data_IF_260152226540
#
_entry.id   IF_260152226540
#
_cell.length_a   1.000
_cell.length_b   1.000
_cell.length_c   1.000
_cell.angle_alpha   90.00
_cell.angle_beta   90.00
_cell.angle_gamma   90.00
#
_symmetry.space_group_name_H-M   'P 1'
#
loop_
_entity.id
_entity.type
_entity.pdbx_description
1 polymer ?
#
# COMPACT_ATOMS: atom_id res chain seq x y z
N UNK A 1 -3.79 -22.35 -3.49
CA UNK A 1 -3.47 -20.82 -3.18
C UNK A 1 -4.23 -20.36 -2.63
N UNK A 2 -3.37 -20.15 -1.32
CA UNK A 2 -3.76 -19.28 0.48
C UNK A 2 -4.46 -17.55 -0.39
N UNK A 3 -5.36 -17.17 -0.55
CA UNK A 3 -5.84 -15.84 -0.61
C UNK A 3 -6.38 -15.28 0.42
N UNK A 4 -6.60 -13.88 0.06
CA UNK A 4 -7.32 -13.16 1.42
C UNK A 4 -8.56 -13.25 1.03
N UNK A 5 -9.29 -13.52 0.00
CA UNK A 5 -10.34 -13.57 -0.02
C UNK A 5 -11.16 -15.01 0.46
N UNK A 6 -10.21 -16.21 0.26
CA UNK A 6 -10.40 -17.31 1.04
C UNK A 6 -10.20 -17.80 2.41
N UNK A 7 -9.22 -17.18 3.40
CA UNK A 7 -8.22 -17.24 4.19
C UNK A 7 -9.18 -15.61 5.10
N UNK A 8 -9.91 -15.24 5.19
CA UNK A 8 -10.48 -14.01 5.76
C UNK A 8 -12.15 -14.23 5.46
N UNK A 9 -12.98 -15.30 4.22
CA UNK A 9 -13.95 -14.91 4.34
C UNK A 9 -15.22 -14.60 4.82
N UNK A 10 -14.61 -14.89 6.20
CA UNK A 10 -15.62 -14.38 7.09
C UNK A 10 -15.42 -13.11 7.23
N UNK A 11 -14.33 -12.58 7.76
CA UNK A 11 -14.22 -10.91 7.82
C UNK A 11 -14.46 -10.11 6.84
N UNK A 12 -14.28 -10.67 5.91
CA UNK A 12 -14.72 -9.84 4.32
C UNK A 12 -16.12 -9.89 3.74
N UNK A 13 -16.78 -10.83 4.81
CA UNK A 13 -18.22 -10.89 4.56
C UNK A 13 -18.95 -9.73 4.86
N UNK A 14 -19.81 -8.99 3.73
CA UNK A 14 -20.43 -7.60 4.05
C UNK A 14 -19.60 -6.58 3.23
N UNK A 15 -18.53 -6.98 3.08
CA UNK A 15 -17.46 -5.88 3.39
C UNK A 15 -17.49 -5.52 1.61
N UNK A 16 -17.72 -4.79 0.81
CA UNK A 16 -17.28 -4.52 -0.72
C UNK A 16 -15.43 -4.16 -0.48
N UNK A 17 -15.05 -5.21 -1.25
CA UNK A 17 -13.53 -5.14 -1.77
C UNK A 17 -13.13 -5.48 -3.16
N UNK A 18 -12.18 -4.93 -3.98
CA UNK A 18 -12.26 -5.38 -5.29
C UNK A 18 -11.53 -7.06 -5.47
N UNK A 19 -11.65 -7.11 -6.55
CA UNK A 19 -11.11 -9.00 -6.85
C UNK A 19 -9.86 -8.91 -7.08
N UNK A 20 -9.10 -7.41 -7.23
CA UNK A 20 -7.40 -7.63 -7.20
C UNK A 20 -6.96 -7.95 -5.85
N UNK A 21 -7.78 -6.97 -4.68
CA UNK A 21 -7.77 -7.62 -2.98
C UNK A 21 -7.66 -8.69 -2.94
N UNK A 22 -9.06 -9.63 -3.44
CA UNK A 22 -9.54 -10.43 -2.83
C UNK A 22 -8.61 -11.98 -3.21
N UNK A 23 -7.94 -11.33 -4.54
CA UNK A 23 -6.89 -12.36 -5.57
C UNK A 23 -5.49 -12.57 -4.45
N UNK A 24 -5.45 -11.20 -3.43
CA UNK A 24 -4.36 -11.17 -2.86
C UNK A 24 -3.61 -12.73 -2.36
N UNK A 25 -2.38 -13.15 -2.40
CA UNK A 25 -1.99 -14.44 -2.26
C UNK A 25 -1.41 -14.53 -0.68
N UNK A 26 -1.92 -14.82 0.33
CA UNK A 26 -0.89 -14.76 1.84
C UNK A 26 -0.18 -15.47 1.83
N UNK A 27 1.29 -14.94 1.88
CA UNK A 27 2.63 -15.23 1.81
C UNK A 27 3.19 -15.03 3.44
N UNK A 28 2.85 -14.62 4.35
CA UNK A 28 3.53 -14.73 5.55
C UNK A 28 2.32 -14.10 6.61
N UNK A 29 2.32 -14.56 7.22
CA UNK A 29 1.74 -14.02 8.57
C UNK A 29 2.74 -13.41 9.95
N UNK A 30 3.19 -12.64 10.33
CA UNK A 30 3.87 -12.95 11.81
C UNK A 30 3.22 -11.87 12.99
N UNK A 31 2.67 -12.69 13.75
CA UNK A 31 1.87 -12.17 14.78
C UNK A 31 2.79 -11.58 16.10
N UNK A 32 2.34 -10.47 16.62
CA UNK A 32 3.83 -10.16 18.14
C UNK A 32 2.41 -10.20 19.23
N UNK A 33 2.52 -11.17 19.74
CA UNK A 33 1.45 -11.17 20.90
C UNK A 33 1.61 -10.18 22.11
N UNK A 34 2.68 -9.42 22.18
CA UNK A 34 2.98 -8.32 23.10
C UNK A 34 2.34 -7.51 23.01
N UNK A 35 2.35 -6.94 22.09
CA UNK A 35 1.75 -5.83 20.95
C UNK A 35 0.05 -5.93 20.47
N UNK A 36 -0.23 -7.15 20.90
CA UNK A 36 -1.57 -7.95 19.78
C UNK A 36 -1.75 -7.39 18.32
N UNK A 37 -0.53 -7.64 17.61
CA UNK A 37 -0.12 -6.75 16.42
C UNK A 37 -0.42 -7.92 15.70
N UNK A 38 -0.37 -8.22 14.35
CA UNK A 38 -0.08 -8.59 12.84
C UNK A 38 0.37 -8.00 11.86
N UNK A 39 1.64 -8.53 11.31
CA UNK A 39 2.03 -8.50 9.88
C UNK A 39 1.68 -9.08 9.22
N UNK A 40 1.15 -9.22 7.80
CA UNK A 40 0.65 -9.98 6.84
C UNK A 40 1.04 -9.51 5.71
N UNK A 41 1.99 -10.37 5.02
CA UNK A 41 3.15 -10.12 3.50
C UNK A 41 1.67 -10.91 2.56
N UNK A 42 1.77 -10.11 1.65
CA UNK A 42 0.68 -10.10 0.51
C UNK A 42 1.45 -9.89 -1.13
N UNK A 43 1.45 -11.10 -1.72
CA UNK A 43 1.36 -10.96 -2.75
C UNK A 43 0.16 -10.67 -3.81
N UNK A 44 0.09 -9.55 -4.81
CA UNK A 44 -0.90 -8.82 -5.34
C UNK A 44 -0.72 -9.28 -6.53
N UNK A 45 -1.31 -9.83 -7.49
CA UNK A 45 -1.44 -9.89 -8.41
C UNK A 45 -1.63 -8.94 -9.63
N UNK A 46 -2.26 -7.87 -9.16
CA UNK A 46 -2.64 -6.41 -9.86
C UNK A 46 -2.91 -5.56 -8.55
N UNK A 47 -2.30 -4.00 -9.26
CA UNK A 47 -2.52 -2.98 -8.09
C UNK A 47 -3.80 -3.04 -7.33
N UNK A 48 -3.69 -2.88 -5.69
CA UNK A 48 -5.00 -2.53 -5.20
C UNK A 48 -4.91 -0.97 -4.61
N UNK A 49 -5.60 -0.81 -5.12
CA UNK A 49 -5.79 0.97 -3.94
C UNK A 49 -5.54 0.96 -2.84
N UNK A 50 -5.23 1.60 -2.24
CA UNK A 50 -3.91 1.92 -1.03
C UNK A 50 -4.91 2.13 -0.26
N UNK A 51 -6.43 2.76 -0.28
CA UNK A 51 -6.99 2.86 0.82
C UNK A 51 -8.13 1.52 0.61
N UNK A 52 -8.17 0.45 0.05
CA UNK A 52 -8.59 -1.17 0.47
C UNK A 52 -7.61 -1.74 1.24
N UNK A 53 -6.36 -1.57 1.00
CA UNK A 53 -5.49 -2.12 1.92
C UNK A 53 -5.64 -1.57 3.40
N UNK A 54 -5.92 -0.43 3.72
CA UNK A 54 -6.18 0.52 5.23
C UNK A 54 -7.52 -0.17 5.45
N UNK A 55 -8.54 -0.13 4.75
CA UNK A 55 -9.61 -0.80 4.82
C UNK A 55 -9.73 -2.47 5.20
N UNK A 56 -9.11 -3.17 4.46
CA UNK A 56 -9.09 -4.73 4.89
C UNK A 56 -7.95 -4.75 6.68
N UNK A 57 -6.86 -3.97 6.40
CA UNK A 57 -6.09 -3.56 7.62
C UNK A 57 -6.99 -3.39 9.19
N UNK A 58 -8.04 -2.26 9.03
CA UNK A 58 -8.99 -2.11 10.43
C UNK A 58 -9.98 -3.14 10.01
N UNK A 59 -10.69 -3.72 8.97
CA UNK A 59 -11.85 -4.58 9.34
C UNK A 59 -10.72 -5.86 10.23
N UNK A 60 -9.77 -6.46 10.07
CA UNK A 60 -9.06 -7.50 10.51
C UNK A 60 -8.50 -7.05 11.95
N UNK A 61 -8.15 -5.56 12.19
CA UNK A 61 -8.00 -5.09 13.94
C UNK A 61 -9.18 -4.96 14.64
N UNK A 62 -10.30 -5.34 14.16
CA UNK A 62 -12.27 -5.05 14.20
C UNK A 62 -12.01 -6.36 15.24
N UNK A 63 -13.35 -6.32 15.65
CA UNK A 63 -13.55 -7.22 16.64
C UNK A 63 -13.61 -8.85 16.37
N UNK A 64 -13.31 -9.13 14.95
CA UNK A 64 -13.05 -10.31 14.70
C UNK A 64 -12.02 -11.35 15.44
N UNK A 65 -10.71 -10.33 15.09
CA UNK A 65 -9.82 -10.65 16.25
C UNK A 65 -9.27 -9.88 17.46
N UNK A 66 -9.41 -8.73 17.33
CA UNK A 66 -9.74 -7.93 18.50
C UNK A 66 -7.86 -7.66 18.48
N UNK A 67 -7.23 -7.41 17.59
CA UNK A 67 -5.86 -6.98 17.67
C UNK A 67 -5.55 -5.32 17.32
N UNK A 68 -4.92 -5.11 18.48
CA UNK A 68 -4.10 -3.75 18.56
C UNK A 68 -3.48 -3.22 17.30
N UNK A 69 -3.22 -4.08 16.10
CA UNK A 69 -2.84 -3.09 15.07
C UNK A 69 -2.72 -4.53 14.07
N UNK A 70 -3.01 -3.98 12.97
CA UNK A 70 -2.84 -5.16 11.29
C UNK A 70 -2.02 -4.24 10.53
N UNK A 71 -0.64 -4.80 10.50
CA UNK A 71 0.08 -4.22 8.81
C UNK A 71 -0.36 -5.48 7.64
N UNK A 72 -0.61 -4.74 6.57
CA UNK A 72 0.02 -5.59 5.33
C UNK A 72 1.08 -4.91 4.90
N UNK A 73 2.17 -5.86 4.23
CA UNK A 73 3.19 -5.53 3.46
C UNK A 73 2.84 -6.26 2.34
N UNK A 74 1.86 -5.54 1.21
CA UNK A 74 2.12 -5.73 -0.17
C UNK A 74 3.08 -5.91 -0.94
N UNK A 75 3.18 -6.63 -1.64
CA UNK A 75 4.32 -7.12 -3.21
C UNK A 75 3.60 -7.31 -4.37
N UNK A 76 4.45 -6.62 -5.11
CA UNK A 76 3.75 -6.65 -6.50
C UNK A 76 4.53 -7.31 -7.26
N UNK A 77 4.17 -7.84 -8.54
CA UNK A 77 5.57 -8.34 -9.65
C UNK A 77 5.82 -7.43 -10.38
N UNK A 78 6.94 -7.05 -10.76
CA UNK A 78 7.82 -6.16 -10.82
C UNK A 78 7.24 -5.45 -12.72
N UNK A 79 6.38 -6.51 -13.12
CA UNK A 79 5.74 -5.88 -14.46
C UNK A 79 4.42 -5.15 -13.96
N UNK A 80 4.33 -4.82 -13.28
CA UNK A 80 3.16 -3.75 -12.65
C UNK A 80 3.62 -2.27 -12.33
N UNK A 81 5.44 -2.49 -12.36
CA UNK A 81 5.75 -1.32 -11.98
C UNK A 81 5.84 -0.21 -13.33
N UNK A 82 4.92 1.15 -12.86
CA UNK A 82 4.58 1.64 -14.06
C UNK A 82 4.05 3.58 -13.46
N UNK A 83 4.09 3.98 -14.07
CA UNK A 83 2.87 5.38 -13.64
C UNK A 83 2.11 5.20 -12.81
N UNK A 84 1.17 4.18 -13.40
CA UNK A 84 -0.05 3.81 -12.47
C UNK A 84 -0.07 3.49 -11.08
N UNK A 85 1.25 3.28 -10.64
CA UNK A 85 1.53 2.77 -8.99
C UNK A 85 1.93 3.79 -8.29
N UNK A 86 2.14 5.19 -9.17
CA UNK A 86 1.96 6.24 -8.25
C UNK A 86 1.15 7.16 -7.02
N UNK A 87 -0.11 6.91 -7.73
CA UNK A 87 -0.90 6.71 -6.37
C UNK A 87 -1.16 6.58 -5.05
N UNK A 88 -1.00 4.78 -5.21
CA UNK A 88 -0.63 3.81 -4.17
C UNK A 88 0.40 4.02 -3.60
N UNK A 89 1.86 4.54 -3.93
CA UNK A 89 2.90 4.93 -3.48
C UNK A 89 2.95 5.77 -2.47
N UNK A 90 2.07 6.94 -2.88
CA UNK A 90 1.98 8.30 -2.60
C UNK A 90 1.26 8.71 -1.48
N UNK A 91 0.18 8.00 -1.85
CA UNK A 91 -0.90 7.81 -0.56
C UNK A 91 -0.41 6.68 0.99
N UNK A 92 0.65 6.03 0.71
CA UNK A 92 1.45 5.18 1.58
C UNK A 92 2.64 6.21 2.15
N UNK A 93 3.59 7.24 1.58
CA UNK A 93 4.06 7.95 2.09
C UNK A 93 3.39 9.33 2.75
N UNK A 94 1.98 9.95 2.20
CA UNK A 94 1.42 10.66 2.96
C UNK A 94 0.98 10.36 4.60
N UNK A 95 0.62 9.19 4.46
CA UNK A 95 0.47 8.40 5.69
C UNK A 95 1.37 8.57 6.95
N UNK A 96 3.02 8.29 6.48
CA UNK A 96 4.32 8.62 7.11
C UNK A 96 4.43 9.71 7.50
N UNK A 97 4.18 10.84 6.62
CA UNK A 97 4.37 12.58 6.20
C UNK A 97 3.47 13.06 5.81
N UNK A 98 2.46 13.88 6.92
CA UNK A 98 1.40 14.40 6.38
C UNK A 98 1.94 15.91 5.66
N UNK A 99 3.05 16.29 5.52
CA UNK A 99 3.48 17.74 5.11
C UNK A 99 3.38 17.17 3.55
N UNK A 100 3.18 16.27 3.22
CA UNK A 100 3.86 15.52 1.69
C UNK A 100 1.67 15.73 0.79
N UNK A 101 0.97 16.24 2.35
CA UNK A 101 -0.19 16.18 1.23
C UNK A 101 -0.28 17.77 0.49
N UNK A 102 -0.90 17.30 -0.85
CA UNK A 102 -1.55 18.64 -1.20
C UNK A 102 -0.46 18.33 -2.25
N UNK A 103 0.97 18.07 -2.12
CA UNK A 103 1.93 18.09 -3.39
C UNK A 103 2.09 17.61 -4.48
N UNK A 104 1.23 16.36 -4.41
CA UNK A 104 0.85 15.15 -5.65
C UNK A 104 -0.27 15.69 -5.99
N UNK A 105 -0.83 16.43 -5.77
CA UNK A 105 -2.38 16.65 -6.29
C UNK A 105 -2.07 16.70 -8.07
N UNK A 106 -2.64 16.34 -8.90
CA UNK A 106 -3.04 16.14 -10.06
C UNK A 106 -1.45 16.25 -10.81
N UNK A 107 -0.16 15.20 -9.86
CA UNK A 107 0.54 14.79 -10.20
C UNK A 107 0.10 14.16 -11.77
N UNK A 108 1.36 14.16 -12.47
CA UNK A 108 1.34 12.85 -13.54
C UNK A 108 2.74 12.07 -14.01
N UNK A 109 3.10 10.75 -13.82
CA UNK A 109 4.36 9.68 -13.83
C UNK A 109 3.95 8.98 -15.21
N UNK A 110 5.39 8.65 -15.25
CA UNK A 110 5.63 7.89 -16.45
C UNK A 110 6.72 7.03 -16.16
N UNK A 111 6.57 5.35 -16.20
CA UNK A 111 7.77 4.88 -16.17
C UNK A 111 8.31 4.46 -17.48
N UNK A 112 9.57 4.90 -17.74
CA UNK A 112 10.06 4.61 -19.14
C UNK A 112 11.65 4.48 -18.95
N UNK A 113 12.45 3.55 -19.65
CA UNK A 113 13.66 3.27 -20.15
C UNK A 113 14.33 3.07 -18.37
N UNK A 114 13.53 2.63 -17.58
CA UNK A 114 14.27 2.44 -16.02
C UNK A 114 14.00 3.52 -14.98
N UNK A 115 13.22 4.52 -16.04
CA UNK A 115 13.20 5.90 -15.03
C UNK A 115 11.70 5.87 -14.70
N UNK A 116 11.29 6.33 -13.67
CA UNK A 116 10.21 6.77 -12.72
C UNK A 116 10.31 8.48 -12.68
N UNK A 117 9.54 9.02 -13.81
CA UNK A 117 9.16 10.25 -13.77
C UNK A 117 8.10 11.08 -13.30
N UNK A 118 7.83 11.74 -11.96
CA UNK A 118 6.49 12.61 -11.24
C UNK A 118 6.77 13.82 -11.65
N UNK A 119 5.72 14.05 -12.39
CA UNK A 119 6.07 15.71 -12.69
C UNK A 119 4.55 16.22 -11.99
N UNK A 120 4.80 17.28 -11.17
CA UNK A 120 4.06 18.17 -10.50
C UNK A 120 3.11 19.20 -10.69
N UNK A 121 2.05 19.54 -10.18
CA UNK A 121 1.18 20.26 -11.46
C UNK A 121 1.46 21.50 -10.67
N UNK A 122 1.93 21.98 -9.44
CA UNK A 122 1.42 23.00 -8.41
C UNK A 122 2.87 23.74 -7.59
N UNK A 123 4.28 23.09 -8.54
CA UNK A 123 5.32 23.03 -7.63
C UNK A 123 5.48 22.41 -6.50
N UNK A 124 6.12 22.82 -5.28
CA UNK A 124 6.47 22.13 -4.39
C UNK A 124 7.88 20.84 -4.48
N UNK A 125 8.44 21.14 -5.46
CA UNK A 125 10.24 20.24 -5.48
C UNK A 125 10.94 20.41 -4.31
N UNK A 126 10.79 21.60 -3.77
CA UNK A 126 11.34 22.38 -2.81
C UNK A 126 11.48 21.63 -1.33
N UNK A 127 10.09 21.61 -1.09
CA UNK A 127 9.62 20.67 -0.06
C UNK A 127 9.62 19.22 -0.22
N UNK A 128 9.75 18.48 -1.31
CA UNK A 128 9.81 17.37 -1.75
C UNK A 128 11.39 16.71 -1.63
N UNK A 129 12.45 17.91 -2.01
CA UNK A 129 14.33 17.76 -1.84
C UNK A 129 14.25 18.02 -0.29
N UNK A 130 13.89 18.42 0.42
CA UNK A 130 13.80 19.21 1.99
C UNK A 130 13.76 17.69 2.93
N UNK A 131 12.55 17.25 2.00
CA UNK A 131 12.26 15.73 3.33
C UNK A 131 12.84 14.48 2.62
N UNK A 132 13.59 14.55 2.06
CA UNK A 132 14.13 13.61 1.13
C UNK A 132 13.13 12.51 0.46
N UNK A 133 12.32 13.28 -0.22
CA UNK A 133 11.31 12.35 -0.50
C UNK A 133 11.21 11.10 -1.61
N UNK A 134 12.29 11.01 -2.53
CA UNK A 134 13.32 10.61 -3.28
C UNK A 134 13.72 8.91 -2.79
N UNK A 135 14.19 9.66 -2.19
CA UNK A 135 15.05 8.58 -1.19
C UNK A 135 13.93 7.63 -0.94
N UNK A 136 12.56 7.98 0.20
CA UNK A 136 11.30 7.51 0.84
C UNK A 136 11.02 7.00 -0.12
N UNK A 137 10.31 6.89 -1.77
CA UNK A 137 9.66 6.52 -2.32
C UNK A 137 10.83 5.29 -3.15
N UNK A 138 11.99 5.43 -3.42
CA UNK A 138 12.95 3.79 -3.58
C UNK A 138 12.94 3.04 -2.58
N UNK A 139 12.65 3.38 -1.01
CA UNK A 139 12.75 2.58 0.14
C UNK A 139 11.17 1.81 -0.02
N UNK A 140 9.96 2.52 -0.33
CA UNK A 140 8.82 2.12 -0.41
C UNK A 140 8.66 0.88 -1.43
N UNK A 141 9.24 1.22 -2.53
CA UNK A 141 9.06 0.57 -3.85
C UNK A 141 9.99 -1.04 -3.55
N UNK A 142 10.89 -1.02 -3.16
CA UNK A 142 11.83 -2.26 -2.41
C UNK A 142 11.15 -2.76 -1.31
N UNK A 143 10.41 -1.96 -0.36
CA UNK A 143 9.58 -2.77 0.67
C UNK A 143 8.44 -3.38 -0.29
N UNK A 144 8.12 -3.35 -1.33
CA UNK A 144 6.38 -3.66 -1.87
C UNK A 144 6.49 -4.27 -2.91
#
# INVERSE_FOLDING_TARGET
>A
MNTLGQFFQKELNGESFSDALRAGELVQITVNRAERSARLGVRFPQLVEYSELRKLERVLEGPAFGLGGVKLLPHFPPELFSGDCVPLLVAALKERDATLNGTFNQAKAVYQSGKLTIHLAHGGYELLAARNTGAKLESLIQEW
#
